data_IF_694916822172
#
_entry.id   IF_694916822172
#
_cell.length_a   1.000
_cell.length_b   1.000
_cell.length_c   1.000
_cell.angle_alpha   90.00
_cell.angle_beta   90.00
_cell.angle_gamma   90.00
#
_symmetry.space_group_name_H-M   'P 1'
#
loop_
_entity.id
_entity.type
_entity.pdbx_description
1 polymer ?
#
# COMPACT_ATOMS: atom_id res chain seq x y z
N UNK A 1 -6.05 -14.34 -8.12
CA UNK A 1 -5.96 -14.64 -6.83
C UNK A 1 -5.66 -13.48 -5.82
N UNK A 2 -6.54 -13.09 -4.78
CA UNK A 2 -6.49 -12.02 -3.97
C UNK A 2 -6.42 -12.71 -2.39
N UNK A 3 -4.92 -12.23 -1.88
CA UNK A 3 -4.68 -12.71 -0.65
C UNK A 3 -4.63 -11.39 0.85
N UNK A 4 -5.12 -12.30 1.85
CA UNK A 4 -4.63 -11.40 3.18
C UNK A 4 -5.63 -10.28 3.30
N UNK A 5 -6.97 -10.55 3.03
CA UNK A 5 -7.67 -9.18 3.37
C UNK A 5 -7.81 -8.42 4.23
N UNK A 6 -8.11 -7.15 4.02
CA UNK A 6 -8.44 -6.29 5.49
C UNK A 6 -9.35 -5.40 5.11
N UNK A 7 -10.29 -5.23 6.05
CA UNK A 7 -11.63 -4.32 5.86
C UNK A 7 -11.38 -3.10 7.17
N UNK A 8 -11.52 -2.12 6.25
CA UNK A 8 -11.40 -1.10 7.33
C UNK A 8 -12.37 -0.05 6.97
N UNK A 9 -12.55 1.14 7.83
CA UNK A 9 -13.39 2.39 7.80
C UNK A 9 -12.97 3.33 7.54
N UNK A 10 -12.32 4.05 6.65
CA UNK A 10 -12.19 5.16 6.70
C UNK A 10 -12.91 5.95 5.86
N UNK A 11 -12.79 7.82 5.75
CA UNK A 11 -13.32 8.57 5.91
C UNK A 11 -15.04 7.89 5.16
N UNK A 12 -15.57 7.71 6.33
CA UNK A 12 -17.40 7.15 5.81
C UNK A 12 -17.72 6.32 4.53
N UNK A 13 -16.33 5.45 4.33
CA UNK A 13 -16.36 4.11 3.89
C UNK A 13 -15.95 2.96 3.79
N UNK A 14 -16.16 1.89 2.86
CA UNK A 14 -15.17 0.65 3.68
C UNK A 14 -13.96 0.42 2.57
N UNK A 15 -13.13 0.05 3.14
CA UNK A 15 -12.01 0.00 2.58
C UNK A 15 -11.49 -1.92 2.47
N UNK A 16 -11.48 -2.42 1.31
CA UNK A 16 -10.72 -3.58 1.56
C UNK A 16 -9.70 -3.57 0.79
N UNK A 17 -8.63 -4.09 1.10
CA UNK A 17 -7.34 -4.01 1.18
C UNK A 17 -6.61 -5.78 0.88
N UNK A 18 -5.89 -5.77 -0.15
CA UNK A 18 -5.61 -7.48 -0.21
C UNK A 18 -4.37 -7.31 -1.25
N UNK A 19 -3.44 -8.40 -1.41
CA UNK A 19 -2.56 -8.79 -2.02
C UNK A 19 -3.36 -9.35 -3.56
N UNK A 20 -2.37 -8.84 -4.40
CA UNK A 20 -2.44 -9.40 -5.60
C UNK A 20 -1.35 -9.90 -6.55
N UNK A 21 -1.36 -10.82 -7.27
CA UNK A 21 0.39 -11.10 -7.92
C UNK A 21 0.06 -10.68 -9.21
N UNK A 22 0.96 -10.02 -9.93
CA UNK A 22 0.93 -10.06 -11.34
C UNK A 22 0.64 -11.01 -12.33
N UNK A 23 0.70 -12.79 -12.22
CA UNK A 23 0.61 -13.00 -12.71
C UNK A 23 -0.85 -13.61 -13.16
N UNK A 24 -2.17 -13.25 -11.87
CA UNK A 24 -3.56 -13.66 -11.27
C UNK A 24 -4.30 -12.66 -11.92
N UNK A 25 -4.14 -11.21 -12.60
CA UNK A 25 -5.11 -10.88 -13.01
C UNK A 25 -5.65 -11.34 -14.56
N UNK A 26 -6.92 -10.98 -14.00
CA UNK A 26 -8.20 -11.21 -15.01
C UNK A 26 -7.77 -10.41 -16.30
N UNK A 27 -7.80 -11.46 -17.75
CA UNK A 27 -7.57 -10.35 -19.00
C UNK A 27 -8.58 -9.49 -18.69
N UNK A 28 -9.56 -9.14 -18.54
CA UNK A 28 -10.22 -7.68 -18.52
C UNK A 28 -9.73 -6.91 -17.75
N UNK A 29 -8.87 -7.19 -16.08
CA UNK A 29 -8.02 -6.09 -16.11
C UNK A 29 -6.82 -5.51 -16.62
N UNK A 30 -6.56 -6.08 -17.33
CA UNK A 30 -5.03 -6.58 -18.04
C UNK A 30 -5.50 -5.37 -19.14
N UNK A 31 -7.08 -5.96 -20.33
CA UNK A 31 -7.01 -4.98 -21.10
C UNK A 31 -7.99 -3.86 -21.09
N UNK A 32 -7.93 -3.34 -19.76
CA UNK A 32 -8.53 -2.13 -19.63
C UNK A 32 -7.42 -1.03 -18.86
N UNK A 33 -6.51 -0.99 -19.36
CA UNK A 33 -5.16 -0.09 -19.50
C UNK A 33 -4.56 0.15 -18.09
N UNK A 34 -5.25 -0.57 -17.25
CA UNK A 34 -4.59 0.14 -15.99
C UNK A 34 -3.03 -0.36 -15.50
N UNK A 35 -2.26 0.19 -16.72
CA UNK A 35 -0.67 -0.48 -16.53
C UNK A 35 -0.53 -1.43 -16.56
N UNK A 36 0.77 -2.08 -16.71
CA UNK A 36 0.98 -3.69 -17.39
C UNK A 36 1.02 -4.12 -15.40
N UNK A 37 0.66 -5.60 -15.71
CA UNK A 37 0.60 -6.40 -15.21
C UNK A 37 1.19 -6.35 -13.58
N UNK A 38 0.93 -5.17 -12.67
CA UNK A 38 1.65 -4.82 -11.43
C UNK A 38 0.99 -6.12 -10.28
N UNK A 39 2.08 -6.69 -9.50
CA UNK A 39 2.00 -6.87 -7.91
C UNK A 39 2.14 -6.51 -7.11
N UNK A 40 0.94 -6.38 -6.10
CA UNK A 40 1.34 -6.15 -5.04
C UNK A 40 -0.01 -5.90 -4.44
N UNK A 41 -0.46 -4.27 -3.32
CA UNK A 41 -1.64 -4.73 -2.87
C UNK A 41 -2.92 -3.26 -3.52
N UNK A 42 -3.68 -3.99 -3.54
CA UNK A 42 -4.90 -3.29 -4.05
C UNK A 42 -6.09 -3.19 -2.96
N UNK A 43 -6.93 -1.62 -4.16
CA UNK A 43 -7.84 -1.24 -2.95
C UNK A 43 -9.35 -1.52 -3.65
N UNK A 44 -10.35 -1.61 -3.04
CA UNK A 44 -11.58 -1.60 -3.60
C UNK A 44 -12.26 -0.92 -2.42
N UNK A 45 -13.71 0.10 -2.60
CA UNK A 45 -14.29 0.53 -1.62
C UNK A 45 -15.75 0.07 -1.83
N UNK A 46 -16.52 0.49 -0.79
CA UNK A 46 -17.89 0.72 -0.62
C UNK A 46 -18.78 1.13 0.75
N UNK A 47 -19.93 1.21 0.50
CA UNK A 47 -20.56 2.64 1.13
C UNK A 47 -20.85 1.40 2.43
N UNK A 48 -20.68 -0.01 2.38
CA UNK A 48 -20.71 -1.14 3.40
C UNK A 48 -20.30 -1.90 3.38
N UNK A 49 -19.73 -2.74 4.87
CA UNK A 49 -18.71 -3.33 5.63
C UNK A 49 -18.81 -4.86 4.81
N UNK A 50 -20.07 -5.17 4.06
CA UNK A 50 -20.69 -6.14 3.29
C UNK A 50 -20.50 -5.82 1.43
N UNK A 51 -20.34 -4.53 1.26
CA UNK A 51 -20.06 -4.22 0.01
C UNK A 51 -21.42 -4.25 -0.65
N UNK A 52 -21.27 -3.74 -2.16
CA UNK A 52 -20.42 -4.70 -3.01
C UNK A 52 -18.96 -3.96 -2.96
N UNK A 53 -18.21 -4.02 -3.55
CA UNK A 53 -17.19 -3.67 -3.02
C UNK A 53 -16.49 -3.34 -4.68
N UNK A 54 -15.98 -2.16 -5.39
CA UNK A 54 -15.62 -1.78 -6.75
C UNK A 54 -14.02 -1.61 -6.42
N UNK A 55 -13.16 -1.71 -7.49
CA UNK A 55 -12.13 -1.11 -7.47
C UNK A 55 -11.90 0.26 -7.20
N UNK A 56 -11.47 0.55 -6.63
CA UNK A 56 -10.85 2.29 -6.28
C UNK A 56 -10.08 2.83 -7.52
N UNK A 57 -10.08 4.10 -7.50
CA UNK A 57 -9.47 4.62 -8.95
C UNK A 57 -7.93 4.41 -9.31
N UNK A 58 -7.21 4.52 -8.54
CA UNK A 58 -5.92 3.99 -8.42
C UNK A 58 -6.18 2.61 -8.02
N UNK A 59 -5.69 1.56 -8.64
CA UNK A 59 -5.94 0.21 -8.44
C UNK A 59 -5.20 -0.32 -7.24
N UNK A 60 -3.92 0.03 -7.36
CA UNK A 60 -2.52 -0.13 -6.02
C UNK A 60 -2.43 0.80 -5.31
N UNK A 61 -2.28 0.38 -3.73
CA UNK A 61 -1.91 1.43 -3.20
C UNK A 61 -0.36 0.88 -2.95
N UNK A 62 0.24 0.13 -2.94
CA UNK A 62 1.46 -0.19 -3.21
C UNK A 62 1.75 -1.08 -4.34
N UNK A 63 2.52 -1.55 -5.31
CA UNK A 63 2.30 -2.18 -6.37
C UNK A 63 3.80 -1.86 -7.41
N UNK A 64 4.72 -2.59 -8.02
CA UNK A 64 5.20 -2.66 -9.21
C UNK A 64 5.13 -3.90 -9.96
N UNK A 65 5.68 -4.03 -11.01
CA UNK A 65 6.15 -5.12 -11.98
C UNK A 65 6.46 -6.29 -11.87
N UNK A 66 7.09 -6.31 -10.98
CA UNK A 66 7.81 -7.12 -10.37
C UNK A 66 7.09 -7.91 -8.48
N UNK A 67 6.38 -7.05 -8.64
CA UNK A 67 5.10 -7.48 -7.43
C UNK A 67 6.27 -7.64 -5.87
N UNK A 68 7.04 -6.84 -5.78
CA UNK A 68 8.43 -6.52 -4.39
C UNK A 68 7.54 -6.40 -3.41
N UNK A 69 6.64 -5.42 -3.30
CA UNK A 69 5.78 -6.03 -2.10
C UNK A 69 4.48 -6.78 -2.05
N UNK A 70 4.31 -7.41 -1.11
CA UNK A 70 3.28 -9.19 -1.23
C UNK A 70 1.91 -8.90 -0.55
N UNK A 71 2.30 -9.12 0.65
CA UNK A 71 1.58 -8.70 1.63
C UNK A 71 1.38 -7.32 2.54
N UNK A 72 0.38 -6.81 2.85
CA UNK A 72 0.10 -5.25 3.84
C UNK A 72 -0.95 -5.60 4.63
N UNK A 73 -0.47 -4.46 6.15
CA UNK A 73 -2.00 -4.01 6.54
C UNK A 73 -1.37 -2.85 7.06
N UNK A 74 -3.05 -2.06 6.49
CA UNK A 74 -2.97 -0.74 7.53
C UNK A 74 -3.25 -0.54 8.43
N UNK A 75 -2.26 0.22 9.41
CA UNK A 75 -2.18 0.09 11.23
C UNK A 75 -2.63 1.60 11.22
N UNK A 76 -3.40 2.02 12.26
CA UNK A 76 -3.85 3.18 12.94
C UNK A 76 -3.08 3.70 14.04
N UNK A 77 -2.13 4.90 13.88
CA UNK A 77 -1.69 5.33 14.93
C UNK A 77 -1.46 6.95 15.16
N UNK A 78 -1.71 7.38 15.92
CA UNK A 78 -1.34 8.75 16.68
C UNK A 78 -1.11 9.76 15.40
N UNK A 79 -0.32 9.59 14.96
CA UNK A 79 0.35 10.43 13.48
C UNK A 79 -0.64 9.87 12.59
N UNK A 80 -1.46 9.22 12.26
CA UNK A 80 -2.22 9.09 11.15
C UNK A 80 -2.07 7.19 10.72
N UNK A 81 -2.57 6.94 9.43
CA UNK A 81 -2.52 5.48 9.40
C UNK A 81 -1.28 5.22 8.27
N UNK A 82 -0.61 3.98 9.11
CA UNK A 82 0.89 3.57 8.75
C UNK A 82 0.29 2.21 7.66
N UNK A 83 0.98 1.68 6.83
CA UNK A 83 1.16 -0.01 5.94
C UNK A 83 2.46 -0.37 6.47
N UNK A 84 1.87 -1.14 7.28
CA UNK A 84 3.43 -2.28 7.05
C UNK A 84 3.50 -3.50 5.96
N UNK A 85 4.40 -3.69 5.06
CA UNK A 85 4.33 -4.43 4.13
C UNK A 85 5.44 -5.53 3.75
N UNK A 86 5.39 -6.88 3.61
CA UNK A 86 5.86 -7.79 3.21
C UNK A 86 7.25 -7.16 2.03
N UNK A 87 7.82 -6.99 1.90
CA UNK A 87 8.94 -6.59 1.33
C UNK A 87 9.53 -8.30 0.31
N UNK A 88 8.76 -9.14 -0.50
CA UNK A 88 8.81 -10.34 -0.77
C UNK A 88 10.32 -10.20 -1.66
N UNK A 89 10.85 -9.39 -2.63
CA UNK A 89 11.77 -9.34 -3.88
C UNK A 89 12.75 -8.19 -3.24
N UNK A 90 13.50 -7.86 -3.99
CA UNK A 90 14.38 -7.00 -3.92
C UNK A 90 14.18 -6.25 -5.76
N UNK A 91 15.04 -5.17 -6.24
CA UNK A 91 15.14 -4.36 -7.01
C UNK A 91 15.38 -5.90 -8.36
N UNK A 92 16.24 -6.80 -7.86
CA UNK A 92 17.16 -7.72 -8.85
C UNK A 92 15.55 -8.64 -8.83
N UNK A 93 15.02 -8.87 -8.59
CA UNK A 93 13.72 -10.06 -8.64
C UNK A 93 14.21 -11.26 -7.19
N UNK A 94 15.30 -10.85 -6.73
CA UNK A 94 15.93 -12.02 -5.36
C UNK A 94 14.71 -11.88 -4.16
N UNK A 95 14.47 -12.75 -3.65
CA UNK A 95 13.42 -12.97 -2.04
C UNK A 95 14.52 -12.31 -1.37
N UNK A 96 14.08 -11.45 -0.60
CA UNK A 96 14.27 -10.95 0.26
C UNK A 96 13.94 -11.29 1.83
N UNK A 97 12.69 -11.03 2.07
CA UNK A 97 11.38 -11.92 3.26
C UNK A 97 12.03 -10.99 4.40
N UNK A 98 11.67 -9.54 4.17
CA UNK A 98 11.56 -8.78 5.17
C UNK A 98 10.17 -7.76 5.68
N UNK A 99 10.05 -6.84 6.34
CA UNK A 99 8.76 -6.26 6.73
C UNK A 99 9.37 -4.52 5.89
N UNK A 100 8.42 -4.11 5.60
CA UNK A 100 8.55 -2.80 5.50
C UNK A 100 9.44 -1.95 6.49
N UNK A 101 9.39 -0.49 6.54
CA UNK A 101 9.35 0.42 7.32
C UNK A 101 7.90 0.77 7.47
N UNK A 102 6.99 0.90 8.35
CA UNK A 102 5.79 1.74 8.69
C UNK A 102 5.97 3.03 7.51
N UNK A 103 5.24 2.47 6.52
CA UNK A 103 5.17 3.73 5.27
C UNK A 103 3.40 4.62 5.43
N UNK A 104 3.53 5.52 5.08
CA UNK A 104 2.48 6.44 5.56
C UNK A 104 1.50 6.36 4.75
N UNK A 105 0.55 6.49 4.63
CA UNK A 105 -0.88 6.43 3.99
C UNK A 105 -1.63 7.30 4.14
N UNK A 106 -2.17 8.26 3.29
CA UNK A 106 -2.94 8.97 3.17
C UNK A 106 -4.46 8.26 2.69
N UNK A 107 -5.67 8.44 3.50
CA UNK A 107 -7.09 8.02 2.48
C UNK A 107 -7.67 9.45 2.16
N UNK A 108 -7.56 9.95 1.45
CA UNK A 108 -8.13 10.99 0.73
C UNK A 108 -9.91 11.20 0.94
N UNK A 109 -10.58 12.13 1.21
CA UNK A 109 -12.32 12.06 0.51
C UNK A 109 -12.67 11.94 -0.30
N UNK A 110 -11.82 11.60 -1.69
CA UNK A 110 -12.67 11.08 -2.63
C UNK A 110 -12.44 9.72 -2.86
N UNK A 111 -12.31 9.19 -1.66
CA UNK A 111 -11.34 7.41 -1.71
C UNK A 111 -10.20 7.41 -2.25
N UNK A 112 -9.37 8.06 -2.52
CA UNK A 112 -7.81 8.15 -3.41
C UNK A 112 -7.28 7.73 -1.95
N UNK A 113 -6.09 6.88 -2.07
CA UNK A 113 -4.97 6.43 -0.94
C UNK A 113 -3.85 7.02 -1.82
N UNK A 114 -2.97 7.67 -1.01
CA UNK A 114 -1.62 8.07 -1.59
C UNK A 114 -0.74 7.15 -0.73
N UNK A 115 0.64 7.14 -1.20
CA UNK A 115 1.31 6.91 -0.08
C UNK A 115 1.96 8.22 0.09
N UNK A 116 2.70 8.97 1.33
CA UNK A 116 3.13 9.92 1.61
C UNK A 116 4.55 9.36 1.10
N UNK A 117 5.79 10.57 0.79
CA UNK A 117 6.87 10.12 0.65
C UNK A 117 7.76 10.07 2.51
N UNK A 118 8.40 9.13 2.71
CA UNK A 118 8.99 9.12 3.80
C UNK A 118 9.37 10.43 4.39
N UNK A 119 8.48 10.81 5.26
CA UNK A 119 9.68 12.35 6.26
C UNK A 119 10.74 11.78 6.38
N UNK A 120 12.00 12.54 5.93
CA UNK A 120 12.98 12.66 6.61
C UNK A 120 12.93 12.78 7.93
N UNK A 121 13.07 11.81 8.92
CA UNK A 121 13.56 12.43 10.58
C UNK A 121 13.94 13.68 10.83
N UNK A 122 13.31 14.57 11.76
CA UNK A 122 14.22 15.73 11.88
C UNK A 122 15.04 15.14 13.13
N UNK A 123 16.50 14.90 12.52
CA UNK A 123 17.58 13.63 13.64
C UNK A 123 18.79 14.18 13.28
N UNK A 124 19.09 15.48 12.89
CA UNK A 124 20.37 15.82 12.62
C UNK A 124 20.62 17.31 13.60
N UNK A 125 20.79 17.13 14.38
CA UNK A 125 21.14 18.10 15.68
C UNK A 125 22.81 17.91 15.11
N UNK A 126 23.51 19.22 14.43
CA UNK A 126 24.73 19.31 14.37
C UNK A 126 25.31 19.20 16.23
N UNK A 127 26.26 18.37 15.92
CA UNK A 127 26.75 18.77 17.78
C UNK A 127 27.43 20.35 17.65
N UNK A 128 27.14 20.54 19.05
CA UNK A 128 27.88 21.93 19.27
C UNK A 128 29.24 21.26 19.80
N UNK A 129 30.24 21.53 18.97
CA UNK A 129 31.64 20.99 19.19
C UNK A 129 32.15 22.43 20.55
N UNK A 130 32.50 21.83 21.40
CA UNK A 130 32.76 22.60 22.66
C UNK A 130 34.25 22.68 22.29
N UNK A 131 34.57 23.56 21.88
CA UNK A 131 36.25 24.22 22.03
C UNK A 131 36.67 24.40 23.45
N UNK A 132 37.78 23.37 24.17
CA UNK A 132 38.66 24.37 25.24
C UNK A 132 40.03 24.08 24.63
#
# INVERSE_FOLDING_TARGET
MMEVPQVLERADRWWLVASASAAWHSQRRRGAGAGDAHGGLVVYVADAPTGPYRPARDAFLLGDPLGSHYTGKIVATPDGDRLVASRFLDATGAFVGELSDPLAVEVGPTGRTSMLPASRGAGDRPGSGGSL
#
